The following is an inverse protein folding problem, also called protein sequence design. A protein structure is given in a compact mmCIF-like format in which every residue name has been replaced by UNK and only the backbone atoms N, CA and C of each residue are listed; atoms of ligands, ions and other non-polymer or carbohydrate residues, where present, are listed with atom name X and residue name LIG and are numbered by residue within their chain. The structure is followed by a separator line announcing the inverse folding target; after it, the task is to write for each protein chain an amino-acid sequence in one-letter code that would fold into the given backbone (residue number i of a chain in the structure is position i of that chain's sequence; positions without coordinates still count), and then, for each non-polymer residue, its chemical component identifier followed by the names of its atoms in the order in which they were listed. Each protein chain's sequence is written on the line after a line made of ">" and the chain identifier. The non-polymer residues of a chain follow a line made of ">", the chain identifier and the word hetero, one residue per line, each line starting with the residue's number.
data_IF_750311883116
#
_entry.id   IF_750311883116
#
_cell.length_a   1.000
_cell.length_b   1.000
_cell.length_c   1.000
_cell.angle_alpha   90.00
_cell.angle_beta   90.00
_cell.angle_gamma   90.00
#
_symmetry.space_group_name_H-M   'P 1'
#
loop_
_entity.id
_entity.type
_entity.pdbx_description
1 polymer ?
#
# COMPACT_ATOMS: atom_id res chain seq x y z
N UNK A 1 -5.28 4.70 -14.82
CA UNK A 1 -4.75 4.71 -13.83
C UNK A 1 -4.74 3.16 -13.22
N UNK A 2 -3.29 2.66 -13.45
CA UNK A 2 -2.83 1.23 -13.34
C UNK A 2 -3.22 0.82 -12.25
N UNK A 3 -4.33 -0.15 -11.98
CA UNK A 3 -4.59 -0.46 -10.34
C UNK A 3 -3.24 -1.71 -10.15
N UNK A 4 -3.28 -1.98 -8.93
CA UNK A 4 -2.57 -3.37 -8.90
C UNK A 4 -2.07 -4.29 -9.23
N UNK A 5 -3.54 -4.77 -10.33
CA UNK A 5 -3.27 -5.65 -10.73
C UNK A 5 -3.32 -5.88 -12.04
N UNK A 6 -2.52 -4.51 -12.94
CA UNK A 6 -1.84 -3.99 -14.21
C UNK A 6 -1.01 -3.99 -13.47
N UNK A 7 0.18 -4.39 -12.76
CA UNK A 7 1.50 -4.43 -12.33
C UNK A 7 1.98 -5.84 -12.86
N UNK A 8 3.02 -5.63 -13.61
CA UNK A 8 4.50 -6.99 -14.16
C UNK A 8 4.52 -8.03 -13.04
N UNK A 9 4.95 -8.79 -13.23
CA UNK A 9 5.77 -9.71 -12.05
C UNK A 9 7.35 -8.68 -11.72
N UNK A 10 7.62 -8.30 -12.54
CA UNK A 10 9.07 -7.62 -12.20
C UNK A 10 8.73 -6.32 -11.39
N UNK A 11 7.61 -5.69 -11.65
CA UNK A 11 7.04 -4.09 -10.89
C UNK A 11 6.40 -4.91 -9.45
N UNK A 12 5.53 -6.09 -9.28
CA UNK A 12 6.04 -6.65 -8.05
C UNK A 12 6.67 -6.78 -7.07
N UNK A 13 8.09 -7.51 -8.07
CA UNK A 13 9.52 -7.92 -6.51
C UNK A 13 10.03 -6.58 -7.00
N UNK A 14 9.65 -5.70 -7.55
CA UNK A 14 10.50 -4.05 -7.04
C UNK A 14 9.42 -3.78 -5.92
N UNK A 15 8.33 -4.07 -5.21
CA UNK A 15 7.43 -3.12 -4.37
C UNK A 15 8.96 -3.02 -3.42
N UNK A 16 8.53 -2.02 -2.32
CA UNK A 16 9.12 -1.81 -1.08
C UNK A 16 9.36 -3.10 -0.47
N UNK A 17 10.08 -3.49 0.09
CA UNK A 17 10.21 -4.50 0.95
C UNK A 17 10.50 -3.32 2.80
N UNK A 18 9.79 -2.71 2.49
CA UNK A 18 9.92 -1.53 3.50
C UNK A 18 8.26 -1.06 4.40
N UNK A 19 7.47 -2.07 3.71
CA UNK A 19 6.21 -2.09 3.83
C UNK A 19 5.69 -2.50 5.67
N UNK A 20 5.27 -1.47 6.07
CA UNK A 20 4.93 -2.26 7.38
C UNK A 20 4.02 -3.37 7.23
N UNK A 21 4.01 -4.19 8.17
CA UNK A 21 3.04 -5.40 7.90
C UNK A 21 1.91 -4.78 9.17
N UNK A 22 0.50 -5.10 8.34
CA UNK A 22 -0.55 -4.85 9.54
C UNK A 22 -0.48 -5.82 10.64
N UNK A 23 -0.90 -5.14 11.93
CA UNK A 23 -0.42 -5.97 12.81
C UNK A 23 -2.28 -6.81 13.27
N UNK A 24 -2.21 -7.82 13.31
CA UNK A 24 -3.76 -8.72 13.76
C UNK A 24 -5.40 -7.94 13.89
N UNK A 25 -4.71 -7.07 14.76
CA UNK A 25 -5.66 -5.97 15.13
C UNK A 25 -6.05 -5.51 13.70
N UNK A 26 -5.33 -4.46 13.30
CA UNK A 26 -5.74 -3.46 12.37
C UNK A 26 -6.00 -4.66 11.20
N UNK A 27 -5.50 -5.73 10.87
CA UNK A 27 -6.39 -6.07 9.75
C UNK A 27 -8.03 -6.95 9.98
N UNK A 28 -8.08 -6.70 11.67
CA UNK A 28 -9.03 -6.97 11.80
C UNK A 28 -10.31 -5.49 12.14
N UNK A 29 -9.71 -5.03 11.99
CA UNK A 29 -10.65 -3.93 12.24
C UNK A 29 -10.70 -3.27 10.69
N UNK A 30 -10.17 -3.78 9.92
CA UNK A 30 -10.45 -3.22 8.24
C UNK A 30 -11.22 -4.50 7.41
N UNK A 31 -11.28 -5.90 8.29
CA UNK A 31 -12.21 -6.61 7.13
C UNK A 31 -13.82 -6.41 8.30
N UNK A 32 -14.08 -5.99 9.11
CA UNK A 32 -15.06 -5.39 10.60
C UNK A 32 -15.58 -4.43 9.30
N UNK A 33 -14.70 -3.21 9.22
CA UNK A 33 -15.40 -2.20 8.76
C UNK A 33 -15.94 -2.26 7.25
N UNK A 34 -14.84 -3.72 6.03
CA UNK A 34 -15.57 -3.44 4.85
C UNK A 34 -17.28 -4.30 5.09
N UNK A 35 -17.07 -5.29 6.10
CA UNK A 35 -18.42 -5.61 6.71
C UNK A 35 -19.94 -4.31 6.98
N UNK A 36 -18.97 -3.47 7.07
CA UNK A 36 -20.18 -2.56 7.27
C UNK A 36 -20.05 -1.78 9.20
N UNK A 37 -19.59 -2.55 9.76
CA UNK A 37 -19.17 -2.26 11.13
C UNK A 37 -18.74 -1.21 11.63
N UNK A 38 -19.49 -0.30 12.53
CA UNK A 38 -18.93 1.18 12.45
C UNK A 38 -18.23 0.83 14.35
N UNK A 39 -17.42 1.73 14.79
CA UNK A 39 -16.71 1.46 15.82
C UNK A 39 -16.81 3.01 16.53
N UNK A 40 -16.95 2.66 18.17
CA UNK A 40 -16.81 3.59 18.96
C UNK A 40 -15.58 4.32 18.95
N UNK A 41 -15.73 5.56 19.05
CA UNK A 41 -14.57 6.61 19.48
C UNK A 41 -13.07 6.15 20.50
N UNK A 42 -12.05 5.95 20.08
CA UNK A 42 -10.63 5.08 20.57
C UNK A 42 -10.71 4.41 21.41
N UNK A 43 -11.78 2.95 20.37
CA UNK A 43 -12.32 1.70 20.67
C UNK A 43 -11.17 1.11 20.14
N UNK A 44 -10.23 -0.08 20.59
CA UNK A 44 -9.25 -0.69 19.75
C UNK A 44 -9.36 -1.37 18.60
N UNK A 45 -10.66 -1.10 18.20
CA UNK A 45 -10.89 -1.60 16.56
C UNK A 45 -10.43 -0.06 15.85
N UNK A 46 -11.43 1.55 16.35
CA UNK A 46 -11.18 2.08 15.73
C UNK A 46 -10.07 2.79 15.19
N UNK A 47 -8.89 2.67 16.57
CA UNK A 47 -7.30 2.68 16.94
C UNK A 47 -6.68 1.84 15.61
N UNK A 48 -7.41 0.59 15.85
CA UNK A 48 -6.53 -0.24 14.63
C UNK A 48 -7.05 -0.17 13.33
N UNK A 49 -8.76 0.76 12.91
CA UNK A 49 -8.50 0.88 11.74
C UNK A 49 -7.77 2.60 10.92
N UNK A 50 -7.84 3.53 12.35
CA UNK A 50 -6.87 4.52 11.82
C UNK A 50 -5.53 4.46 11.49
N UNK A 51 -4.88 3.22 12.47
CA UNK A 51 -3.44 3.21 11.84
C UNK A 51 -3.18 2.02 10.97
N UNK A 52 -4.18 1.30 10.71
CA UNK A 52 -4.13 0.53 9.61
C UNK A 52 -4.43 1.39 7.86
N UNK A 53 -5.39 2.27 8.73
CA UNK A 53 -5.43 3.56 7.05
C UNK A 53 -4.12 3.82 6.65
N UNK A 54 -3.81 4.90 8.08
CA UNK A 54 -1.80 5.25 7.47
C UNK A 54 -0.60 4.26 6.97
N UNK A 55 -0.87 3.71 7.54
CA UNK A 55 0.24 2.39 6.89
C UNK A 55 -0.23 2.23 5.52
N UNK A 56 -1.56 1.67 5.00
CA UNK A 56 -1.80 1.70 3.60
C UNK A 56 -2.11 2.87 2.77
N UNK A 57 -2.24 3.94 2.98
CA UNK A 57 -1.97 5.19 2.59
C UNK A 57 -0.54 5.26 2.26
N UNK A 58 0.22 5.21 3.31
CA UNK A 58 2.00 5.63 3.11
C UNK A 58 2.33 3.92 2.17
N UNK A 59 1.50 2.91 2.17
CA UNK A 59 2.18 2.12 1.39
C UNK A 59 2.40 2.43 -0.14
N UNK A 60 0.90 2.63 -0.30
CA UNK A 60 0.41 3.56 -1.58
C UNK A 60 1.08 4.68 -2.03
N UNK A 61 2.11 5.51 -1.44
CA UNK A 61 2.82 6.25 -1.78
C UNK A 61 4.28 6.24 -2.43
N UNK A 62 4.92 4.86 -1.45
CA UNK A 62 6.40 4.73 -1.53
C UNK A 62 6.19 3.38 -2.66
N UNK A 63 4.84 2.73 -2.74
CA UNK A 63 4.81 1.91 -4.36
C UNK A 63 4.48 2.85 -5.32
N UNK A 64 4.04 4.14 -5.49
CA UNK A 64 3.62 4.91 -6.50
C UNK A 64 4.98 5.60 -6.71
N UNK A 65 5.98 5.85 -5.84
CA UNK A 65 7.33 6.49 -5.71
C UNK A 65 8.16 5.81 -6.26
N UNK A 66 8.36 4.88 -5.91
CA UNK A 66 9.41 3.42 -6.83
C UNK A 66 8.93 3.43 -8.18
N UNK A 67 7.73 2.93 -8.69
CA UNK A 67 7.16 2.87 -10.08
C UNK A 67 7.34 4.41 -10.80
N UNK A 68 7.56 5.65 -10.16
CA UNK A 68 7.98 6.41 -10.88
C UNK A 68 9.13 6.06 -11.06
N UNK A 69 10.15 6.00 -10.08
CA UNK A 69 11.75 5.56 -10.13
C UNK A 69 12.36 4.30 -11.31
N UNK A 70 11.34 3.97 -11.66
CA UNK A 70 11.40 2.44 -12.43
C UNK A 70 11.93 3.12 -13.63
N UNK A 71 10.32 3.78 -13.54
CA UNK A 71 10.08 4.38 -15.24
C UNK A 71 10.97 5.17 -15.40
N UNK A 72 11.25 6.17 -14.90
CA UNK A 72 12.23 7.29 -15.48
C UNK A 72 13.93 6.31 -15.55
N UNK A 73 13.89 5.45 -14.86
CA UNK A 73 15.20 4.52 -15.05
C UNK A 73 15.42 3.85 -16.28
N UNK A 74 13.93 3.06 -17.03
CA UNK A 74 13.97 2.42 -18.24
C UNK A 74 14.39 3.60 -19.07
N UNK A 75 13.28 4.75 -19.45
CA UNK A 75 13.70 5.62 -20.00
C UNK A 75 14.92 6.18 -20.24
N UNK A 76 15.89 6.61 -18.80
CA UNK A 76 17.17 6.49 -19.08
C UNK A 76 18.07 5.49 -19.97
N UNK A 77 17.86 4.38 -19.55
CA UNK A 77 18.36 3.25 -20.26
C UNK A 77 18.17 3.21 -22.33
N UNK A 78 17.14 3.46 -22.17
CA UNK A 78 16.37 3.31 -23.74
C UNK A 78 17.12 4.76 -24.28
N UNK A 79 17.60 5.69 -24.11
CA UNK A 79 18.04 7.03 -24.48
C UNK A 79 19.20 6.65 -24.76
N UNK A 80 19.93 5.75 -24.18
CA UNK A 80 21.61 5.50 -23.50
C UNK A 80 21.99 4.44 -25.23
N UNK A 81 21.19 4.31 -25.56
CA UNK A 81 21.95 3.39 -27.15
C UNK A 81 22.09 4.08 -28.51
#
# INVERSE_FOLDING_TARGET
>A
MIGFLEMTPEELAALPDTIVPLTAIELRSVLLALDGDTFAPDSIYDVGLRSADDKLEQMLIEVRLKINQGRRSQTADATGE
#
